data_IF_008982720290
#
_entry.id   IF_008982720290
#
_cell.length_a   1.000
_cell.length_b   1.000
_cell.length_c   1.000
_cell.angle_alpha   90.00
_cell.angle_beta   90.00
_cell.angle_gamma   90.00
#
_symmetry.space_group_name_H-M   'P 1'
#
loop_
_entity.id
_entity.type
_entity.pdbx_description
1 polymer ?
#
# COMPACT_ATOMS: atom_id res chain seq x y z
N UNK A 1 11.29 -27.28 36.30
CA UNK A 1 11.12 -26.10 36.32
C UNK A 1 11.97 -25.01 35.13
N UNK A 2 11.69 -25.36 34.27
CA UNK A 2 12.28 -24.93 32.73
C UNK A 2 11.76 -23.71 32.22
N UNK A 3 12.17 -22.12 32.13
CA UNK A 3 11.32 -21.58 31.38
C UNK A 3 11.68 -21.25 29.90
N UNK A 4 10.82 -21.62 29.36
CA UNK A 4 10.68 -22.03 27.65
C UNK A 4 11.60 -19.94 27.71
N UNK A 5 12.77 -20.58 26.11
CA UNK A 5 12.65 -19.11 25.80
C UNK A 5 11.97 -18.52 25.12
N UNK A 6 11.81 -16.83 25.85
CA UNK A 6 11.04 -16.01 24.61
C UNK A 6 11.10 -16.21 22.96
N UNK A 7 10.14 -15.87 22.49
CA UNK A 7 10.07 -16.22 21.22
C UNK A 7 10.57 -14.60 20.45
N UNK A 8 11.59 -14.44 20.36
CA UNK A 8 12.11 -13.06 20.07
C UNK A 8 11.38 -13.12 17.99
N UNK A 9 10.25 -12.43 18.23
CA UNK A 9 9.65 -12.12 17.09
C UNK A 9 10.89 -11.26 15.77
N UNK A 10 11.05 -11.93 15.00
CA UNK A 10 11.91 -11.66 13.45
C UNK A 10 10.97 -10.38 13.13
N UNK A 11 11.12 -8.99 13.23
CA UNK A 11 10.57 -7.96 12.97
C UNK A 11 11.09 -8.00 11.36
N UNK A 12 9.72 -8.29 10.75
CA UNK A 12 9.76 -8.17 9.27
C UNK A 12 10.18 -6.92 8.88
N UNK A 13 11.16 -6.51 8.16
CA UNK A 13 11.51 -5.47 7.83
C UNK A 13 10.97 -5.08 6.80
N UNK A 14 10.59 -3.72 6.02
CA UNK A 14 10.37 -3.26 4.85
C UNK A 14 11.45 -3.28 3.70
N UNK A 15 11.69 -4.61 3.06
CA UNK A 15 12.46 -4.13 2.12
C UNK A 15 12.41 -3.26 1.02
N UNK A 16 13.52 -2.11 1.14
CA UNK A 16 13.51 -1.31 -0.49
C UNK A 16 14.18 -1.98 -1.21
N UNK A 17 14.00 -2.35 -2.69
CA UNK A 17 14.93 -3.21 -3.67
C UNK A 17 15.14 -2.41 -4.37
N UNK A 18 16.26 -2.01 -4.48
CA UNK A 18 16.66 -0.81 -5.68
C UNK A 18 17.18 -1.79 -6.90
N UNK A 19 16.69 -1.78 -7.99
CA UNK A 19 17.17 -2.40 -8.84
C UNK A 19 17.83 -1.07 -9.88
N UNK A 20 18.69 -0.82 -10.23
CA UNK A 20 19.52 0.03 -10.53
C UNK A 20 20.66 0.32 -10.57
N UNK A 21 22.17 -0.07 -11.65
CA UNK A 21 23.23 0.20 -12.15
C UNK A 21 23.44 1.68 -11.36
N UNK A 22 24.76 2.27 -10.79
CA UNK A 22 24.77 3.40 -10.35
C UNK A 22 25.47 4.23 -11.66
N UNK A 23 25.06 5.74 -11.25
CA UNK A 23 25.74 6.74 -11.86
C UNK A 23 24.96 7.89 -12.58
N UNK A 24 25.03 8.61 -11.24
CA UNK A 24 23.64 10.04 -11.62
C UNK A 24 23.70 10.98 -10.25
N UNK A 25 24.33 12.05 -11.21
CA UNK A 25 24.79 13.46 -10.04
C UNK A 25 23.55 13.53 -8.92
N UNK A 26 24.44 13.73 -7.43
CA UNK A 26 23.27 14.17 -6.89
C UNK A 26 22.28 15.78 -6.78
N UNK A 27 21.44 15.50 -7.72
CA UNK A 27 20.46 16.86 -7.41
C UNK A 27 19.68 16.76 -6.79
N UNK A 28 19.70 17.08 -5.78
CA UNK A 28 18.91 17.27 -4.48
C UNK A 28 16.83 17.02 -4.70
N UNK A 29 16.68 15.82 -4.88
CA UNK A 29 15.49 15.13 -4.06
C UNK A 29 14.06 15.55 -5.38
N UNK A 30 14.41 15.75 -6.50
CA UNK A 30 13.55 16.34 -7.75
C UNK A 30 12.23 16.30 -7.38
N UNK A 31 11.53 15.15 -6.75
CA UNK A 31 10.17 14.75 -6.47
C UNK A 31 9.60 15.22 -5.15
N UNK A 32 8.54 16.46 -5.49
CA UNK A 32 7.87 17.68 -4.39
C UNK A 32 6.40 17.21 -4.87
N UNK A 33 5.87 16.21 -5.17
CA UNK A 33 4.41 15.93 -5.00
C UNK A 33 4.00 14.61 -5.40
N UNK A 34 3.45 14.21 -4.46
CA UNK A 34 3.14 12.76 -4.72
C UNK A 34 1.74 12.24 -5.16
N UNK A 35 0.76 11.44 -5.41
CA UNK A 35 -0.40 10.73 -5.70
C UNK A 35 -0.27 9.13 -5.16
N UNK A 36 -1.17 8.66 -3.88
CA UNK A 36 -1.26 7.48 -3.68
C UNK A 36 -2.45 7.12 -4.55
N UNK A 37 -2.22 5.88 -5.34
CA UNK A 37 -3.37 5.39 -5.69
C UNK A 37 -3.15 3.25 -5.24
N UNK A 38 -4.77 2.92 -5.28
CA UNK A 38 -4.97 1.92 -4.55
C UNK A 38 -5.65 0.99 -5.65
N UNK A 39 -5.61 -0.30 -6.18
CA UNK A 39 -5.96 -1.22 -6.63
C UNK A 39 -6.83 -2.38 -5.12
N UNK A 40 -8.56 -1.69 -5.37
CA UNK A 40 -9.24 -2.32 -4.33
C UNK A 40 -9.69 -4.10 -5.16
N UNK A 41 -9.28 -5.11 -4.39
CA UNK A 41 -10.00 -6.42 -5.03
C UNK A 41 -11.10 -6.51 -4.24
N UNK A 42 -12.32 -5.71 -4.46
CA UNK A 42 -13.45 -6.06 -4.20
C UNK A 42 -14.03 -7.20 -5.51
N UNK A 43 -14.10 -8.02 -5.45
CA UNK A 43 -15.01 -9.06 -5.95
C UNK A 43 -16.59 -8.82 -5.53
N UNK A 44 -17.28 -8.03 -6.89
CA UNK A 44 -18.55 -8.96 -6.44
C UNK A 44 -18.72 -9.70 -7.43
N UNK A 45 -18.59 -11.18 -6.62
CA UNK A 45 -19.05 -12.37 -6.93
C UNK A 45 -19.88 -12.35 -7.93
N UNK A 46 -19.85 -12.46 -9.48
CA UNK A 46 -20.53 -12.92 -10.30
C UNK A 46 -19.90 -13.68 -11.79
N UNK A 47 -20.42 -14.74 -11.60
CA UNK A 47 -20.14 -15.83 -12.61
C UNK A 47 -18.68 -16.61 -12.47
N UNK A 48 -19.33 -16.85 -11.71
CA UNK A 48 -18.33 -19.16 -11.54
C UNK A 48 -19.09 -19.85 -11.05
N UNK A 49 -20.15 -20.26 -11.58
CA UNK A 49 -21.17 -21.40 -11.28
C UNK A 49 -21.63 -22.43 -12.45
N UNK A 50 -21.07 -22.37 -13.09
CA UNK A 50 -21.78 -22.52 -14.49
C UNK A 50 -20.55 -23.73 -15.02
N UNK A 51 -20.27 -24.65 -14.46
CA UNK A 51 -19.45 -25.70 -14.41
C UNK A 51 -19.53 -26.58 -13.54
N UNK A 52 -19.75 -28.23 -14.24
CA UNK A 52 -20.78 -29.46 -14.15
C UNK A 52 -19.78 -30.17 -12.75
N UNK A 53 -20.07 -29.92 -11.72
CA UNK A 53 -19.07 -31.08 -10.55
C UNK A 53 -20.76 -31.66 -10.01
N UNK A 54 -20.22 -33.07 -9.62
CA UNK A 54 -21.13 -33.75 -9.14
C UNK A 54 -22.31 -33.50 -7.89
N UNK A 55 -23.30 -34.35 -7.13
CA UNK A 55 -23.99 -33.82 -7.01
C UNK A 55 -24.24 -33.77 -5.50
N UNK A 56 -23.50 -34.06 -5.03
CA UNK A 56 -23.11 -33.97 -3.36
C UNK A 56 -21.94 -33.33 -2.48
N UNK A 57 -21.21 -32.40 -3.09
CA UNK A 57 -20.45 -31.21 -2.73
C UNK A 57 -20.54 -29.88 -3.06
N UNK A 58 -21.74 -30.06 -3.77
CA UNK A 58 -22.07 -28.64 -4.16
C UNK A 58 -21.61 -27.46 -3.59
N UNK A 59 -22.21 -27.44 -2.34
CA UNK A 59 -22.29 -26.45 -1.50
C UNK A 59 -20.84 -26.32 -0.45
N UNK A 60 -20.31 -27.19 -0.44
CA UNK A 60 -19.05 -27.43 0.21
C UNK A 60 -17.91 -26.64 -0.71
N UNK A 61 -17.89 -27.17 -2.09
CA UNK A 61 -16.72 -26.75 -2.92
C UNK A 61 -17.73 -25.25 -3.40
N UNK A 62 -18.36 -25.05 -3.69
CA UNK A 62 -18.75 -23.40 -3.95
C UNK A 62 -18.17 -22.74 -2.31
N UNK A 63 -18.70 -22.68 -1.52
CA UNK A 63 -18.21 -22.12 -0.07
C UNK A 63 -16.56 -22.08 -0.36
N UNK A 64 -16.00 -23.02 -0.46
CA UNK A 64 -14.14 -23.42 -0.73
C UNK A 64 -13.73 -22.64 -1.28
N UNK A 65 -14.32 -22.82 -2.82
CA UNK A 65 -14.08 -21.49 -4.33
C UNK A 65 -13.95 -20.21 -4.18
N UNK A 66 -15.29 -19.94 -3.33
CA UNK A 66 -15.82 -18.23 -2.78
C UNK A 66 -14.50 -17.83 -1.62
N UNK A 67 -14.36 -18.85 -0.69
CA UNK A 67 -13.42 -18.39 0.23
C UNK A 67 -11.97 -18.18 -0.16
N UNK A 68 -11.61 -18.97 -1.21
CA UNK A 68 -10.38 -19.10 -1.84
C UNK A 68 -10.50 -18.04 -2.68
N UNK A 69 -11.07 -17.71 -3.60
CA UNK A 69 -11.35 -16.29 -3.97
C UNK A 69 -11.31 -15.14 -3.46
N UNK A 70 -11.92 -15.11 -2.66
CA UNK A 70 -11.87 -13.67 -1.51
C UNK A 70 -10.74 -13.65 -1.11
N UNK A 71 -9.84 -14.76 -0.55
CA UNK A 71 -9.01 -14.46 0.44
C UNK A 71 -7.90 -14.44 -0.54
N UNK A 72 -7.71 -14.64 -2.10
CA UNK A 72 -6.87 -14.12 -3.12
C UNK A 72 -7.08 -12.86 -3.68
N UNK A 73 -8.25 -12.83 -3.26
CA UNK A 73 -9.06 -10.99 -3.43
C UNK A 73 -8.14 -10.16 -2.52
N UNK A 74 -8.45 -10.46 -1.30
CA UNK A 74 -7.67 -9.77 0.24
C UNK A 74 -6.36 -9.58 -0.21
N UNK A 75 -5.13 -10.54 -0.98
CA UNK A 75 -3.98 -10.80 -0.98
C UNK A 75 -3.27 -10.45 -2.25
N UNK A 76 -4.81 -9.48 -2.84
CA UNK A 76 -4.10 -8.40 -4.45
C UNK A 76 -3.81 -7.27 -4.28
N UNK A 77 -4.40 -6.70 -2.61
CA UNK A 77 -4.06 -5.17 -2.64
C UNK A 77 -3.08 -4.51 -3.08
N UNK A 78 -2.76 -3.86 -4.21
CA UNK A 78 -1.26 -3.09 -4.34
C UNK A 78 -1.63 -1.47 -4.38
N UNK A 79 -0.40 -0.50 -3.44
CA UNK A 79 -0.54 0.39 -4.24
C UNK A 79 0.36 0.91 -5.11
N UNK A 80 0.14 2.18 -5.69
CA UNK A 80 1.19 2.94 -6.45
C UNK A 80 1.18 4.34 -6.24
N UNK A 81 2.28 4.96 -6.16
CA UNK A 81 2.79 5.99 -5.70
C UNK A 81 3.21 6.67 -6.78
N UNK A 82 2.90 8.22 -7.18
CA UNK A 82 3.29 8.43 -8.46
C UNK A 82 4.10 10.06 -8.00
N UNK A 83 5.09 10.16 -7.81
CA UNK A 83 5.77 11.10 -7.82
C UNK A 83 6.24 11.82 -8.70
N UNK A 84 5.80 13.36 -8.53
CA UNK A 84 6.36 13.91 -10.11
C UNK A 84 7.22 15.40 -9.17
N UNK A 85 7.99 15.86 -9.98
CA UNK A 85 8.95 17.40 -9.87
C UNK A 85 7.82 19.17 -9.84
N UNK A 86 8.51 19.38 -9.62
CA UNK A 86 7.76 20.66 -9.33
C UNK A 86 7.36 21.47 -10.67
N UNK A 87 8.32 21.59 -11.91
CA UNK A 87 7.97 21.60 -13.26
C UNK A 87 7.39 20.80 -13.85
N UNK A 88 7.05 19.50 -13.49
CA UNK A 88 5.87 18.60 -14.48
C UNK A 88 6.92 18.01 -15.41
N UNK A 89 7.88 17.89 -15.43
CA UNK A 89 8.79 17.50 -16.21
C UNK A 89 8.71 15.34 -15.88
N UNK A 90 8.82 15.62 -15.41
CA UNK A 90 9.81 14.00 -14.72
C UNK A 90 8.77 13.26 -13.46
N UNK A 91 8.44 12.24 -13.95
CA UNK A 91 7.39 11.04 -13.44
C UNK A 91 8.10 10.12 -12.87
N UNK A 92 7.83 9.53 -11.59
CA UNK A 92 8.40 8.40 -11.16
C UNK A 92 7.27 7.60 -10.36
N UNK A 93 7.38 5.95 -10.42
CA UNK A 93 6.42 5.44 -9.91
C UNK A 93 7.20 4.19 -8.99
N UNK A 94 6.56 4.30 -7.44
CA UNK A 94 6.77 3.28 -6.88
C UNK A 94 5.87 2.42 -6.46
N UNK A 95 5.97 1.14 -6.39
CA UNK A 95 4.87 -0.32 -6.18
C UNK A 95 4.94 -0.72 -4.91
N UNK A 96 4.01 -0.78 -4.16
CA UNK A 96 4.08 -1.43 -3.14
C UNK A 96 2.95 -2.51 -2.56
N UNK A 97 3.04 -4.10 -2.24
CA UNK A 97 2.61 -4.67 -2.88
C UNK A 97 2.87 -5.35 -1.13
N UNK A 98 1.87 -6.33 -0.44
CA UNK A 98 1.77 -7.64 -0.24
C UNK A 98 1.83 -8.76 -0.76
N UNK A 99 2.78 -9.26 -1.65
CA UNK A 99 2.66 -10.87 -2.14
C UNK A 99 2.84 -11.38 -1.58
N UNK A 100 3.71 -11.49 0.06
CA UNK A 100 4.31 -12.12 1.60
C UNK A 100 3.39 -11.78 1.99
N UNK A 101 3.07 -12.61 3.48
CA UNK A 101 1.99 -12.08 4.36
C UNK A 101 2.76 -11.68 5.44
N UNK A 102 4.27 -11.92 5.12
CA UNK A 102 5.12 -11.88 6.83
C UNK A 102 5.74 -10.18 5.92
N UNK A 103 6.05 -10.03 4.58
CA UNK A 103 6.90 -8.40 4.00
C UNK A 103 6.22 -8.05 3.52
N UNK A 104 6.22 -6.70 3.55
CA UNK A 104 6.10 -5.52 2.40
C UNK A 104 7.06 -5.15 1.25
N UNK A 105 6.71 -5.39 0.21
CA UNK A 105 7.78 -5.37 -0.80
C UNK A 105 7.41 -3.88 -1.33
N UNK A 106 8.50 -3.15 -1.58
CA UNK A 106 8.25 -1.89 -2.23
C UNK A 106 9.27 -2.01 -3.25
N UNK A 107 9.11 -1.51 -4.58
CA UNK A 107 9.73 -1.52 -5.79
C UNK A 107 9.18 -0.02 -6.52
N UNK A 108 10.68 0.20 -6.81
CA UNK A 108 10.25 1.75 -8.10
C UNK A 108 10.78 1.21 -9.31
N UNK A 109 10.38 1.88 -9.91
CA UNK A 109 10.48 1.58 -11.39
C UNK A 109 11.31 2.38 -12.21
N UNK A 110 12.21 1.43 -12.26
CA UNK A 110 13.32 2.44 -13.42
C UNK A 110 13.14 3.59 -14.29
N UNK A 111 12.12 2.93 -14.91
CA UNK A 111 11.79 4.06 -15.86
C UNK A 111 11.10 5.66 -15.22
N UNK A 112 11.47 6.45 -15.74
CA UNK A 112 11.64 8.02 -16.26
C UNK A 112 10.49 8.30 -17.24
N UNK A 113 8.99 8.20 -16.85
CA UNK A 113 7.56 9.11 -17.34
C UNK A 113 7.96 10.54 -17.80
N UNK A 114 7.19 10.94 -18.95
CA UNK A 114 6.62 11.77 -19.17
C UNK A 114 4.78 11.89 -18.28
N UNK A 115 4.41 13.38 -18.31
CA UNK A 115 3.08 13.17 -18.16
C UNK A 115 2.10 12.65 -18.69
N UNK A 116 2.38 12.34 -20.44
CA UNK A 116 1.54 11.31 -21.08
C UNK A 116 1.50 9.83 -20.40
N UNK A 117 2.88 9.42 -20.76
CA UNK A 117 3.22 8.09 -20.50
C UNK A 117 2.76 7.52 -19.16
N UNK A 118 3.21 8.26 -18.02
CA UNK A 118 2.37 8.31 -16.55
C UNK A 118 0.83 8.24 -16.71
N UNK A 119 0.32 9.09 -17.81
CA UNK A 119 -1.16 9.04 -17.67
C UNK A 119 -1.82 7.57 -18.76
N UNK A 120 -0.99 7.30 -19.26
CA UNK A 120 -1.37 6.13 -20.24
C UNK A 120 -1.26 5.08 -19.28
N UNK A 121 0.11 4.61 -18.34
CA UNK A 121 0.16 3.37 -17.62
C UNK A 121 -0.79 3.54 -16.44
N UNK A 122 -1.63 4.53 -16.02
CA UNK A 122 -2.17 4.58 -15.19
C UNK A 122 -4.06 4.29 -15.44
N UNK A 123 -3.92 4.11 -16.68
CA UNK A 123 -5.11 3.95 -17.47
C UNK A 123 -5.06 2.85 -17.53
N UNK A 124 -4.02 2.12 -18.20
CA UNK A 124 -3.26 0.65 -18.38
C UNK A 124 -3.96 -0.13 -17.29
N UNK A 125 -3.39 -0.07 -16.04
CA UNK A 125 -3.40 -0.32 -14.88
C UNK A 125 -5.01 -0.10 -14.40
N UNK A 126 -5.72 0.66 -14.85
CA UNK A 126 -6.95 0.70 -14.19
C UNK A 126 -8.08 -0.41 -14.83
N UNK A 127 -7.72 0.15 -16.37
CA UNK A 127 -8.16 -0.98 -17.33
C UNK A 127 -8.40 -2.39 -17.04
N UNK A 128 -6.68 -2.85 -16.62
CA UNK A 128 -6.42 -3.97 -16.17
C UNK A 128 -7.32 -4.27 -14.48
N UNK A 129 -7.11 -3.62 -14.21
CA UNK A 129 -8.06 -3.95 -12.62
C UNK A 129 -9.78 -3.59 -12.84
N UNK A 130 -10.19 -3.71 -13.94
CA UNK A 130 -11.79 -2.84 -14.10
C UNK A 130 -12.89 -3.91 -13.52
N UNK A 131 -12.51 -5.33 -13.38
CA UNK A 131 -13.57 -6.03 -12.49
C UNK A 131 -13.15 -6.17 -11.22
N UNK A 132 -12.32 -5.61 -10.70
CA UNK A 132 -12.09 -4.96 -8.99
C UNK A 132 -12.38 -3.79 -9.00
N UNK A 133 -12.68 -3.11 -9.71
CA UNK A 133 -13.44 -1.79 -9.56
C UNK A 133 -12.23 -0.43 -9.94
N UNK A 134 -11.05 -1.11 -10.35
CA UNK A 134 -10.15 -0.45 -11.66
C UNK A 134 -9.04 0.06 -10.32
N UNK A 135 -8.30 0.85 -10.88
CA UNK A 135 -7.44 1.95 -10.36
C UNK A 135 -7.60 3.24 -9.66
N UNK A 136 -7.74 3.42 -8.20
CA UNK A 136 -8.70 4.64 -7.18
C UNK A 136 -7.49 5.08 -6.88
N UNK A 137 -7.82 6.61 -6.78
CA UNK A 137 -7.09 7.84 -6.04
C UNK A 137 -7.09 7.94 -4.88
N UNK A 138 -6.35 7.42 -4.23
CA UNK A 138 -6.69 7.48 -2.24
C UNK A 138 -6.15 8.82 -1.70
N UNK A 139 -4.91 9.62 -2.27
CA UNK A 139 -4.41 10.65 -1.36
C UNK A 139 -3.61 11.30 -1.96
N UNK A 140 -3.34 12.74 -1.56
CA UNK A 140 -1.96 13.56 -2.57
C UNK A 140 -0.72 13.46 -1.19
N UNK A 141 -0.03 13.56 -1.38
CA UNK A 141 1.09 13.75 -0.14
C UNK A 141 2.30 14.35 -0.71
N UNK A 142 3.37 14.84 0.26
CA UNK A 142 4.29 15.25 -0.21
C UNK A 142 5.74 14.18 0.53
N UNK A 143 5.26 13.40 0.95
CA UNK A 143 5.97 12.46 0.81
C UNK A 143 5.71 10.96 2.18
N UNK A 144 6.21 9.90 2.62
CA UNK A 144 6.21 9.05 2.96
C UNK A 144 7.55 9.16 3.78
N UNK A 145 6.85 8.61 5.47
CA UNK A 145 7.36 8.80 6.53
C UNK A 145 8.06 7.92 6.62
N UNK A 146 7.39 6.42 6.53
CA UNK A 146 7.88 5.29 6.74
C UNK A 146 6.48 4.25 6.47
N UNK A 147 7.25 3.02 7.00
CA UNK A 147 6.63 2.00 7.25
C UNK A 147 6.02 1.17 8.79
N UNK A 148 5.19 1.04 9.68
CA UNK A 148 5.35 0.89 10.83
C UNK A 148 4.07 -0.54 10.75
N UNK A 149 4.87 -1.36 11.60
CA UNK A 149 3.74 -2.67 12.00
C UNK A 149 3.50 -2.86 13.46
N UNK A 150 2.43 -2.80 13.54
CA UNK A 150 2.15 -3.16 15.05
C UNK A 150 2.04 -4.43 14.97
N UNK A 151 0.46 -5.10 16.11
CA UNK A 151 0.10 -6.26 16.06
C UNK A 151 -0.93 -6.50 15.35
N UNK A 152 -0.63 -5.82 14.16
CA UNK A 152 -1.76 -6.04 12.74
C UNK A 152 -1.22 -5.29 11.72
N UNK A 153 -2.05 -4.73 10.58
CA UNK A 153 -1.23 -4.53 9.16
C UNK A 153 -0.21 -3.80 9.34
N UNK A 154 0.62 -3.60 8.08
CA UNK A 154 1.34 -2.78 8.26
C UNK A 154 0.44 -1.31 7.75
N UNK A 155 1.17 -0.25 8.33
CA UNK A 155 0.49 1.35 8.10
C UNK A 155 1.75 1.85 7.55
N UNK A 156 1.49 2.55 6.29
CA UNK A 156 2.43 3.67 5.45
C UNK A 156 1.70 5.12 6.20
N UNK A 157 2.66 5.84 6.81
CA UNK A 157 2.81 7.12 7.01
C UNK A 157 2.98 8.38 5.77
N UNK A 158 2.25 9.27 6.10
CA UNK A 158 2.44 10.05 4.62
C UNK A 158 2.21 11.34 5.39
N UNK A 159 2.86 12.53 4.48
CA UNK A 159 2.90 13.82 4.94
C UNK A 159 1.48 14.41 4.33
N UNK A 160 0.63 14.36 4.46
CA UNK A 160 -0.53 14.89 3.52
C UNK A 160 -0.56 16.46 3.31
N UNK A 161 0.24 17.04 4.50
CA UNK A 161 0.12 18.77 4.57
C UNK A 161 1.32 19.13 5.14
N UNK A 162 1.94 20.14 4.48
CA UNK A 162 3.10 20.71 4.99
C UNK A 162 2.94 22.54 4.74
N UNK A 163 3.51 23.00 5.57
CA UNK A 163 3.83 24.40 5.52
C UNK A 163 5.30 25.11 5.27
N UNK A 164 5.38 25.91 4.70
CA UNK A 164 7.19 26.53 4.33
C UNK A 164 7.27 27.22 5.75
N UNK A 165 8.58 27.21 6.62
CA UNK A 165 8.65 27.57 7.67
C UNK A 165 10.31 28.67 7.37
N UNK A 166 10.92 28.21 6.37
CA UNK A 166 11.93 29.53 6.01
C UNK A 166 12.45 28.37 4.99
N UNK A 167 13.69 29.18 4.61
CA UNK A 167 15.09 28.17 3.96
C UNK A 167 16.35 28.54 4.32
N UNK A 168 16.99 27.83 4.39
CA UNK A 168 18.30 27.37 4.51
C UNK A 168 19.43 27.17 3.67
N UNK A 169 20.24 28.04 3.13
CA UNK A 169 21.45 27.97 1.84
C UNK A 169 20.41 27.98 1.02
N UNK A 170 19.36 28.36 0.28
CA UNK A 170 18.44 27.97 -1.07
C UNK A 170 17.59 26.81 -0.91
N UNK A 171 17.96 26.28 0.64
CA UNK A 171 16.56 25.01 0.63
C UNK A 171 15.15 24.89 1.56
N UNK A 172 14.23 24.90 0.88
CA UNK A 172 13.17 25.30 1.53
C UNK A 172 12.51 24.28 2.76
N UNK A 173 12.41 24.75 3.77
CA UNK A 173 12.39 23.74 4.89
C UNK A 173 11.10 24.24 5.41
N UNK A 174 10.01 22.75 5.58
CA UNK A 174 8.49 22.74 6.03
C UNK A 174 8.46 22.07 7.27
N UNK A 175 7.87 22.47 7.61
CA UNK A 175 6.80 22.18 8.90
C UNK A 175 5.84 20.99 8.42
N UNK A 176 5.29 19.93 8.90
CA UNK A 176 4.12 18.95 8.57
C UNK A 176 3.32 19.86 9.69
N UNK A 177 2.23 19.85 8.74
CA UNK A 177 1.08 20.18 9.29
C UNK A 177 -0.08 19.36 9.70
N UNK A 178 -0.02 18.23 8.51
CA UNK A 178 -0.77 17.16 8.58
C UNK A 178 -0.22 15.86 8.25
N UNK A 179 -0.29 14.73 8.79
CA UNK A 179 -0.08 13.71 8.60
C UNK A 179 -1.25 12.30 8.73
N UNK A 180 -1.15 11.95 7.63
CA UNK A 180 -2.27 10.93 7.83
C UNK A 180 -1.76 9.18 7.70
N UNK A 181 -2.41 8.18 8.41
CA UNK A 181 -2.09 6.40 8.58
C UNK A 181 -2.76 5.83 7.53
N UNK A 182 -2.31 5.01 6.43
CA UNK A 182 -2.79 4.19 5.91
C UNK A 182 -2.92 2.66 6.11
N UNK A 183 -3.83 2.14 6.39
CA UNK A 183 -3.25 0.69 6.49
C UNK A 183 -3.33 0.01 5.32
N UNK A 184 -2.24 -1.15 5.22
CA UNK A 184 -1.83 -1.75 4.16
C UNK A 184 -2.48 -3.27 4.76
N UNK A 185 -3.60 -3.51 4.90
CA UNK A 185 -4.37 -5.23 5.49
C UNK A 185 -3.79 -5.94 4.56
N UNK A 186 -3.64 -6.90 6.15
CA UNK A 186 -2.75 -8.42 5.22
C UNK A 186 -4.27 -9.90 5.33
N UNK A 187 -4.08 -10.42 4.71
CA UNK A 187 -4.97 -11.48 4.62
C UNK A 187 -4.65 -12.38 6.11
N UNK A 188 -3.62 -12.66 6.40
CA UNK A 188 -3.70 -13.61 7.31
C UNK A 188 -3.93 -13.19 8.83
N UNK A 189 -4.06 -11.70 8.99
CA UNK A 189 -4.56 -10.96 10.52
C UNK A 189 -5.83 -10.60 10.81
N UNK A 190 -5.97 -10.73 9.45
CA UNK A 190 -7.80 -10.70 9.53
C UNK A 190 -8.32 -12.11 9.77
N UNK A 191 -8.19 -13.16 9.96
CA UNK A 191 -8.87 -14.25 10.56
C UNK A 191 -8.82 -14.91 12.00
N UNK A 192 -7.76 -14.14 12.62
CA UNK A 192 -7.40 -13.99 13.68
C UNK A 192 -8.14 -13.01 14.84
N UNK A 193 -8.55 -11.78 14.17
CA UNK A 193 -9.17 -10.91 15.16
C UNK A 193 -10.66 -10.76 14.34
N UNK A 194 -11.41 -11.47 14.02
CA UNK A 194 -12.91 -11.84 13.72
C UNK A 194 -12.94 -12.22 15.10
N UNK A 195 -11.93 -12.99 16.18
CA UNK A 195 -12.38 -13.85 16.99
C UNK A 195 -12.70 -13.15 18.50
N UNK A 196 -11.84 -11.96 18.53
CA UNK A 196 -11.46 -11.10 19.63
C UNK A 196 -12.15 -9.72 20.10
N UNK A 197 -13.42 -9.82 19.97
CA UNK A 197 -14.25 -9.24 20.55
C UNK A 197 -14.26 -8.45 21.93
N UNK A 198 -12.99 -7.64 22.34
CA UNK A 198 -12.91 -6.39 23.29
C UNK A 198 -12.01 -5.62 22.90
N UNK A 199 -12.02 -4.35 22.67
CA UNK A 199 -11.61 -3.06 23.96
C UNK A 199 -11.88 -1.65 23.46
N UNK A 200 -12.43 -1.13 24.22
CA UNK A 200 -13.35 0.56 23.98
C UNK A 200 -11.74 1.30 24.17
N UNK A 201 -11.88 1.86 23.37
CA UNK A 201 -10.66 3.19 23.15
C UNK A 201 -11.66 4.18 23.24
N UNK A 202 -11.11 5.16 24.21
CA UNK A 202 -11.88 6.52 24.44
C UNK A 202 -10.47 7.56 24.20
N UNK A 203 -10.82 8.29 23.19
CA UNK A 203 -10.27 9.18 22.58
C UNK A 203 -9.57 10.22 23.73
N UNK A 204 -8.44 10.50 24.15
CA UNK A 204 -8.87 11.99 24.83
C UNK A 204 -7.82 12.63 24.05
N UNK A 205 -8.46 13.71 23.67
CA UNK A 205 -8.06 14.95 23.01
C UNK A 205 -7.08 15.81 23.96
N UNK A 206 -5.79 15.72 23.83
CA UNK A 206 -4.92 16.76 24.06
C UNK A 206 -5.03 18.04 23.09
N UNK A 207 -4.98 19.28 22.93
CA UNK A 207 -5.27 20.27 22.34
C UNK A 207 -3.40 21.01 23.22
N UNK A 208 -2.75 21.32 22.50
CA UNK A 208 -1.63 22.22 23.24
C UNK A 208 -1.31 23.27 21.67
#
# INVERSE_FOLDING_TARGET
MTAAPADEGELAAARIVHEGSGGGDAASCYLQKFRLYETRSLQLLRVFLLGSVTQRDRIAFLAASTALAYLAAALLQKFYMIGRDKRKTLWKVLKIDRLEPCELNIREDSTTYSASECRDLLKRIHEGNRSTGGLKFVTNCYGIVGFIKFLGPYYMLLITKRRQIGAICGHTVYAITKSEMIALPNSTVQTDMANSKNENRSFVHSTV
#
